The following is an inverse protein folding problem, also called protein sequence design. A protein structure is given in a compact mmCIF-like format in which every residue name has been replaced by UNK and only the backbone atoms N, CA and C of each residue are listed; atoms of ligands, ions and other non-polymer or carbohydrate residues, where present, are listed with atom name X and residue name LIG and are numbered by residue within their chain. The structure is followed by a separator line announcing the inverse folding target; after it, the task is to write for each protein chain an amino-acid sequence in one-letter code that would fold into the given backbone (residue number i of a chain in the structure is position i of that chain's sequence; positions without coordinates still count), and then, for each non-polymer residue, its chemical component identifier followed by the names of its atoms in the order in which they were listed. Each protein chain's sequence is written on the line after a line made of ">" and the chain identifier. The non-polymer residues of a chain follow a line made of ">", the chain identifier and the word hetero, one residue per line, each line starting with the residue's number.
data_IF_761732065109
#
_entry.id   IF_761732065109
#
_cell.length_a   1.000
_cell.length_b   1.000
_cell.length_c   1.000
_cell.angle_alpha   90.00
_cell.angle_beta   90.00
_cell.angle_gamma   90.00
#
_symmetry.space_group_name_H-M   'P 1'
#
loop_
_entity.id
_entity.type
_entity.pdbx_description
1 polymer ?
#
# COMPACT_ATOMS: atom_id res chain seq x y z
N UNK A 1 10.38 -17.43 -15.26
CA UNK A 1 10.31 -17.85 -16.74
C UNK A 1 10.73 -17.38 -17.58
N UNK A 2 9.84 -16.66 -18.17
CA UNK A 2 9.90 -15.34 -19.39
C UNK A 2 11.68 -15.05 -19.45
N UNK A 3 12.55 -14.60 -18.61
CA UNK A 3 13.40 -13.76 -18.37
C UNK A 3 14.26 -14.64 -19.54
N UNK A 4 14.22 -16.19 -19.38
CA UNK A 4 15.23 -17.00 -20.03
C UNK A 4 15.02 -17.23 -21.14
N UNK A 5 13.96 -16.56 -21.82
CA UNK A 5 13.73 -17.11 -23.25
C UNK A 5 14.40 -15.82 -23.82
N UNK A 6 15.60 -16.23 -24.92
CA UNK A 6 15.84 -15.23 -25.53
C UNK A 6 15.24 -14.57 -26.70
N UNK A 7 14.06 -14.86 -27.08
CA UNK A 7 13.10 -14.12 -27.80
C UNK A 7 12.21 -12.99 -27.04
N UNK A 8 12.44 -12.89 -25.89
CA UNK A 8 11.62 -12.08 -24.71
C UNK A 8 12.65 -11.09 -24.27
N UNK A 9 12.23 -10.15 -24.32
CA UNK A 9 12.60 -8.83 -23.69
C UNK A 9 11.67 -8.37 -21.82
N UNK A 10 11.86 -8.11 -21.18
CA UNK A 10 10.71 -7.55 -20.20
C UNK A 10 11.58 -6.57 -19.75
N UNK A 11 11.17 -5.09 -19.02
CA UNK A 11 11.25 -4.12 -17.97
C UNK A 11 10.34 -3.35 -17.41
N UNK A 12 10.85 -2.96 -16.01
CA UNK A 12 9.94 -2.24 -15.48
C UNK A 12 9.65 -0.40 -15.74
N UNK A 13 10.89 -0.32 -16.51
CA UNK A 13 11.07 0.97 -16.77
C UNK A 13 9.90 1.87 -17.73
N UNK A 14 10.06 2.53 -16.40
CA UNK A 14 8.63 3.49 -16.98
C UNK A 14 7.24 3.25 -15.42
N UNK A 15 7.22 2.31 -14.91
CA UNK A 15 5.97 2.13 -13.94
C UNK A 15 6.33 2.85 -12.93
N UNK A 16 7.26 3.28 -12.48
CA UNK A 16 7.99 4.32 -11.34
C UNK A 16 7.15 5.33 -11.50
N UNK A 17 6.68 5.95 -12.18
CA UNK A 17 6.24 7.35 -12.43
C UNK A 17 4.65 6.73 -12.57
N UNK A 18 4.08 5.82 -12.97
CA UNK A 18 2.88 5.30 -12.19
C UNK A 18 2.61 5.38 -11.01
N UNK A 19 3.72 4.66 -10.11
CA UNK A 19 3.74 4.66 -8.62
C UNK A 19 2.74 3.68 -7.71
N UNK A 20 2.59 2.70 -8.44
CA UNK A 20 1.68 1.41 -8.56
C UNK A 20 2.03 0.62 -6.72
N UNK A 21 1.18 1.28 -6.05
CA UNK A 21 1.97 0.53 -4.62
C UNK A 21 0.65 -0.11 -3.93
N UNK A 22 1.03 -1.14 -3.18
CA UNK A 22 -0.27 -2.31 -2.16
C UNK A 22 -0.13 -1.64 -1.26
N UNK A 23 -1.10 -1.49 -0.63
CA UNK A 23 -1.05 -1.26 1.26
C UNK A 23 -2.46 -1.80 1.58
N UNK A 24 -2.29 -1.87 3.07
CA UNK A 24 -3.25 -2.36 3.71
C UNK A 24 -3.76 -0.99 4.26
N UNK A 25 -4.97 -1.02 4.44
CA UNK A 25 -6.22 0.06 4.89
C UNK A 25 -6.19 -0.95 6.13
N UNK A 26 -6.12 0.51 7.44
CA UNK A 26 -7.37 0.13 8.48
C UNK A 26 -8.75 0.77 8.95
N UNK A 27 -9.65 0.49 8.87
CA UNK A 27 -10.78 1.05 9.55
C UNK A 27 -10.30 1.91 10.62
N UNK A 28 -10.15 3.47 10.75
CA UNK A 28 -9.41 3.83 11.94
C UNK A 28 -10.79 4.42 12.91
N UNK A 29 -12.03 3.98 12.65
CA UNK A 29 -12.77 4.41 13.57
C UNK A 29 -14.00 2.77 13.57
N UNK A 30 -13.29 1.88 13.64
CA UNK A 30 -13.37 0.24 14.31
C UNK A 30 -12.54 -0.09 15.11
N UNK A 31 -13.06 -0.37 16.37
CA UNK A 31 -12.38 -1.07 17.35
C UNK A 31 -12.42 -2.68 17.07
N UNK A 32 -10.65 -3.30 17.47
CA UNK A 32 -9.80 -2.33 18.16
C UNK A 32 -8.77 -1.55 17.24
N UNK A 33 -9.05 -1.72 16.02
CA UNK A 33 -7.99 -0.83 15.31
C UNK A 33 -8.02 0.55 15.25
N UNK A 34 -8.81 1.21 15.28
CA UNK A 34 -8.66 2.33 16.00
C UNK A 34 -7.72 2.86 16.89
N UNK A 35 -7.50 2.06 17.56
CA UNK A 35 -6.25 2.11 18.69
C UNK A 35 -5.03 2.22 17.66
N UNK A 36 -4.24 2.99 17.46
CA UNK A 36 -3.10 3.25 16.70
C UNK A 36 -2.01 2.32 17.00
N UNK A 37 -1.91 1.92 18.36
CA UNK A 37 -0.61 1.03 19.29
C UNK A 37 -1.10 -0.45 18.17
N UNK A 38 -2.56 -0.65 18.36
CA UNK A 38 -3.19 -1.69 17.32
C UNK A 38 -2.18 -2.23 16.33
N UNK A 39 -2.62 -0.97 15.65
CA UNK A 39 -1.84 -0.83 13.71
C UNK A 39 -0.36 -0.76 13.86
N UNK A 40 0.32 -0.19 15.54
CA UNK A 40 2.00 -0.44 15.17
C UNK A 40 2.24 -1.58 15.42
N UNK A 41 1.25 -2.41 16.25
CA UNK A 41 1.89 -4.34 16.30
C UNK A 41 1.75 -4.80 14.99
N UNK A 42 0.55 -4.95 14.88
CA UNK A 42 0.18 -5.19 13.01
C UNK A 42 1.44 -4.67 12.00
N UNK A 43 2.25 -3.72 11.94
CA UNK A 43 3.19 -3.24 11.00
C UNK A 43 3.87 -4.02 11.75
N UNK A 44 4.86 -4.26 13.00
CA UNK A 44 5.64 -5.41 13.52
C UNK A 44 5.39 -6.62 13.10
N UNK A 45 4.39 -7.16 13.00
CA UNK A 45 3.98 -8.71 12.76
C UNK A 45 4.33 -8.77 11.07
N UNK A 46 4.64 -7.79 10.33
CA UNK A 46 4.59 -7.94 9.08
C UNK A 46 5.95 -8.16 8.34
N UNK A 47 6.43 -9.04 7.47
CA UNK A 47 7.66 -8.91 6.68
C UNK A 47 7.55 -8.63 5.64
N UNK A 48 7.94 -6.91 5.28
CA UNK A 48 8.09 -6.27 3.49
C UNK A 48 9.23 -7.34 3.24
N UNK A 49 9.95 -7.45 3.21
CA UNK A 49 11.13 -8.42 2.63
C UNK A 49 10.57 -10.03 2.46
N UNK A 50 9.94 -10.64 3.15
CA UNK A 50 9.27 -11.99 2.80
C UNK A 50 8.07 -11.56 1.58
N UNK A 51 7.30 -10.86 1.93
CA UNK A 51 6.24 -10.52 0.58
C UNK A 51 7.35 -9.94 -0.65
N UNK A 52 8.11 -8.86 -1.00
CA UNK A 52 9.19 -8.87 -1.36
C UNK A 52 9.64 -9.90 -2.27
N UNK A 53 10.68 -11.04 -1.65
CA UNK A 53 11.47 -12.32 -2.19
C UNK A 53 11.11 -13.11 -2.35
N UNK A 54 9.68 -13.63 -1.16
CA UNK A 54 9.39 -15.10 -1.72
C UNK A 54 8.15 -15.14 -2.15
N UNK A 55 7.39 -14.25 -1.92
CA UNK A 55 6.03 -13.94 -3.02
C UNK A 55 6.09 -13.62 -4.01
N UNK A 56 6.77 -11.96 -4.58
CA UNK A 56 7.02 -11.62 -5.42
C UNK A 56 8.24 -11.57 -6.60
N UNK A 57 8.80 -13.01 -5.86
CA UNK A 57 10.28 -13.48 -6.58
C UNK A 57 11.43 -12.55 -6.54
N UNK A 58 11.14 -11.27 -5.67
CA UNK A 58 12.39 -10.35 -5.99
C UNK A 58 11.79 -9.55 -7.51
N UNK A 59 10.70 -9.31 -7.71
CA UNK A 59 10.27 -8.69 -8.72
C UNK A 59 9.88 -7.26 -8.30
N UNK A 60 9.63 -6.87 -7.43
CA UNK A 60 8.63 -5.83 -6.49
C UNK A 60 9.73 -5.22 -5.65
N UNK A 61 9.25 -3.82 -4.98
CA UNK A 61 9.90 -3.33 -3.90
C UNK A 61 9.29 -2.96 -2.72
N UNK A 62 9.68 -3.31 -1.64
CA UNK A 62 9.31 -2.62 -0.64
C UNK A 62 9.29 -1.21 -0.35
N UNK A 63 7.88 -0.81 0.06
CA UNK A 63 7.05 0.72 0.10
C UNK A 63 6.85 1.01 1.17
N UNK A 64 7.59 1.68 1.82
CA UNK A 64 7.39 2.39 3.19
C UNK A 64 6.47 3.54 3.40
N UNK A 65 5.92 4.35 2.13
CA UNK A 65 4.79 5.73 1.99
C UNK A 65 4.04 5.34 0.85
N UNK A 66 3.17 6.17 0.96
CA UNK A 66 2.35 6.07 -0.27
C UNK A 66 3.09 6.85 -1.36
N UNK A 67 3.81 7.71 -1.90
CA UNK A 67 4.50 7.79 -2.51
C UNK A 67 5.83 6.65 -3.09
N UNK A 68 5.44 6.54 -4.65
CA UNK A 68 6.71 5.65 -4.91
C UNK A 68 8.31 5.99 -4.64
N UNK A 69 8.84 4.63 -4.44
CA UNK A 69 10.60 5.35 -4.23
C UNK A 69 11.12 5.84 -5.03
N UNK A 70 11.00 5.37 -6.30
CA UNK A 70 11.39 6.58 -7.60
C UNK A 70 10.94 7.58 -7.88
N UNK A 71 10.25 8.42 -6.66
CA UNK A 71 9.24 9.93 -7.06
C UNK A 71 10.51 10.67 -6.55
N UNK A 72 11.01 11.81 -7.04
CA UNK A 72 11.47 12.75 -6.06
C UNK A 72 10.98 12.94 -4.80
N UNK A 73 9.61 13.19 -4.64
CA UNK A 73 9.12 13.42 -2.91
C UNK A 73 8.91 12.13 -2.02
N UNK A 74 9.63 11.01 -2.43
CA UNK A 74 9.92 9.92 -1.50
C UNK A 74 10.55 10.47 -0.56
N UNK A 75 10.83 10.10 1.17
CA UNK A 75 11.04 9.86 1.72
C UNK A 75 11.59 8.88 2.19
N UNK A 76 12.61 8.16 2.73
CA UNK A 76 13.15 6.96 3.20
C UNK A 76 13.16 7.14 4.55
N UNK A 77 13.15 8.05 5.30
CA UNK A 77 14.05 7.98 6.50
C UNK A 77 12.64 7.87 7.38
N UNK A 78 11.47 7.51 7.14
CA UNK A 78 10.02 7.39 7.95
C UNK A 78 10.60 6.27 8.82
N UNK A 79 9.88 5.82 9.88
CA UNK A 79 9.41 4.74 10.50
C UNK A 79 9.26 3.27 9.47
N UNK A 80 10.11 2.42 9.53
CA UNK A 80 10.07 1.27 8.42
C UNK A 80 9.19 0.41 9.34
N UNK A 81 8.90 -0.13 10.40
CA UNK A 81 8.30 -1.30 11.33
C UNK A 81 8.86 -2.67 10.53
N UNK A 82 10.58 -2.84 10.88
CA UNK A 82 10.58 -4.32 10.55
C UNK A 82 9.96 -5.19 11.74
N UNK A 83 10.54 -6.21 11.29
CA UNK A 83 9.45 -7.53 11.34
C UNK A 83 10.05 -7.84 12.74
N UNK A 84 9.35 -7.61 14.38
CA UNK A 84 9.58 -8.02 15.24
C UNK A 84 8.40 -8.24 16.04
N UNK A 85 8.17 -9.31 16.47
CA UNK A 85 7.02 -10.45 17.33
C UNK A 85 7.04 -9.84 18.77
N UNK A 86 8.00 -9.65 19.15
CA UNK A 86 8.30 -9.84 20.61
C UNK A 86 7.80 -7.90 21.09
N UNK A 87 8.15 -7.37 20.26
CA UNK A 87 7.79 -5.66 20.69
C UNK A 87 6.28 -5.76 20.11
N UNK A 88 5.61 -6.43 19.00
CA UNK A 88 4.12 -6.41 18.70
C UNK A 88 3.77 -6.68 19.57
N UNK A 89 4.34 -8.16 20.51
CA UNK A 89 3.65 -8.26 21.62
C UNK A 89 3.01 -7.30 23.02
N UNK A 90 4.71 -7.10 23.02
CA UNK A 90 4.30 -5.69 24.47
C UNK A 90 4.13 -4.95 23.78
N UNK A 91 3.88 -4.24 22.61
CA UNK A 91 2.59 -2.99 22.08
C UNK A 91 1.45 -3.34 23.13
N UNK A 92 1.08 -4.91 22.03
CA UNK A 92 -0.55 -4.83 22.90
C UNK A 92 -1.08 -5.40 24.08
N UNK A 93 0.19 -5.53 24.76
CA UNK A 93 0.09 -6.19 26.25
C UNK A 93 0.19 -4.41 26.57
N UNK A 94 0.92 -3.64 26.84
CA UNK A 94 1.12 -2.35 27.29
C UNK A 94 -0.60 -1.51 26.79
N UNK A 95 -1.18 -1.75 25.70
CA UNK A 95 -2.23 -0.82 25.57
C UNK A 95 -3.41 -1.73 25.88
N UNK A 96 -3.29 -3.21 26.84
CA UNK A 96 -4.44 -3.42 27.82
C UNK A 96 -5.21 -5.00 27.28
N UNK A 97 -4.54 -5.38 25.60
CA UNK A 97 -4.80 -6.08 24.95
C UNK A 97 -4.51 -7.54 25.33
N UNK A 98 -4.80 -7.94 26.54
CA UNK A 98 -4.59 -9.47 27.10
C UNK A 98 -4.72 -10.51 25.96
N UNK A 99 -3.98 -11.63 26.21
CA UNK A 99 -4.53 -12.95 25.74
C UNK A 99 -5.59 -13.65 26.48
N UNK A 100 -6.55 -14.29 25.99
CA UNK A 100 -7.35 -15.15 26.32
C UNK A 100 -6.90 -16.27 26.53
N UNK A 101 -7.65 -17.28 26.89
CA UNK A 101 -7.70 -18.77 27.76
C UNK A 101 -6.64 -19.57 26.32
N UNK A 102 -7.62 -19.20 25.12
CA UNK A 102 -6.93 -19.58 23.92
C UNK A 102 -6.39 -18.98 23.24
N UNK A 103 -5.62 -18.58 23.96
CA UNK A 103 -3.96 -17.57 23.22
C UNK A 103 -4.33 -16.42 22.65
N UNK A 104 -5.76 -16.08 22.18
CA UNK A 104 -6.43 -14.80 21.13
C UNK A 104 -6.28 -13.71 22.34
N UNK A 105 -6.58 -12.12 21.26
CA UNK A 105 -6.41 -10.81 21.89
C UNK A 105 -7.59 -10.67 21.39
N UNK A 106 -7.78 -10.93 20.75
CA UNK A 106 -9.22 -10.46 19.22
C UNK A 106 -9.61 -10.81 18.24
N UNK A 107 -10.54 -10.83 17.29
CA UNK A 107 -10.48 -11.42 15.90
C UNK A 107 -10.80 -9.81 14.69
N UNK A 108 -10.02 -10.19 14.26
CA UNK A 108 -9.71 -9.51 12.46
C UNK A 108 -10.57 -10.07 11.63
N UNK A 109 -10.80 -9.59 10.60
CA UNK A 109 -11.49 -9.66 9.33
C UNK A 109 -9.57 -8.53 8.26
N UNK A 110 -9.73 -9.56 7.01
CA UNK A 110 -9.34 -8.30 6.26
C UNK A 110 -9.75 -9.28 4.76
N UNK A 111 -10.01 -7.96 3.85
CA UNK A 111 -10.57 -8.06 2.35
C UNK A 111 -9.49 -7.98 1.30
N UNK A 112 -10.45 -8.41 0.31
CA UNK A 112 -9.59 -8.18 -0.93
C UNK A 112 -10.07 -8.70 -1.93
N UNK A 113 -9.97 -7.74 -3.20
CA UNK A 113 -10.97 -7.75 -4.59
C UNK A 113 -9.87 -8.52 -5.91
N UNK A 114 -8.95 -8.51 -5.22
CA UNK A 114 -7.77 -9.17 -6.71
C UNK A 114 -7.35 -10.43 -6.23
N UNK A 115 -7.27 -11.53 -7.27
CA UNK A 115 -6.64 -12.48 -6.99
C UNK A 115 -5.03 -12.68 -6.93
N UNK A 116 -4.26 -11.87 -7.36
CA UNK A 116 -2.92 -11.08 -7.05
C UNK A 116 -2.70 -10.60 -5.71
N UNK A 117 -4.00 -10.24 -4.86
CA UNK A 117 -3.66 -10.22 -3.45
C UNK A 117 -3.88 -11.34 -2.76
N UNK A 118 -4.31 -12.46 -3.26
CA UNK A 118 -4.45 -13.01 -2.24
C UNK A 118 -3.72 -13.63 -1.28
N UNK A 119 -2.42 -13.78 -2.17
CA UNK A 119 -1.15 -14.22 -1.35
C UNK A 119 -0.51 -13.89 -0.25
N UNK A 120 -0.32 -12.23 -0.51
CA UNK A 120 -0.11 -10.97 0.50
C UNK A 120 -1.29 -11.24 1.80
N UNK A 121 -2.75 -11.49 1.60
CA UNK A 121 -3.57 -11.26 2.27
C UNK A 121 -3.17 -13.12 3.28
N UNK A 122 -3.72 -13.94 2.72
CA UNK A 122 -2.97 -15.47 3.36
C UNK A 122 -2.10 -15.52 4.45
N UNK A 123 -1.08 -14.34 3.63
CA UNK A 123 0.11 -14.48 4.58
C UNK A 123 0.16 -13.97 5.77
N UNK A 124 -0.96 -12.83 6.15
CA UNK A 124 -0.86 -12.11 7.10
C UNK A 124 -1.52 -12.77 8.62
N UNK A 125 -2.36 -13.75 8.06
CA UNK A 125 -3.19 -14.68 9.04
C UNK A 125 -2.31 -15.90 9.74
N UNK A 126 -1.27 -16.47 9.65
CA UNK A 126 -0.37 -16.84 9.94
C UNK A 126 0.46 -15.72 11.01
N UNK A 127 1.02 -15.06 10.79
CA UNK A 127 1.44 -13.76 10.85
C UNK A 127 1.03 -13.01 12.40
N UNK A 128 -0.23 -13.18 12.09
CA UNK A 128 -1.07 -12.00 13.18
C UNK A 128 -1.52 -12.85 14.70
N UNK A 129 -1.28 -14.21 13.73
CA UNK A 129 -1.73 -15.20 15.12
C UNK A 129 -0.31 -15.49 16.04
N UNK A 130 0.94 -15.11 15.69
CA UNK A 130 2.22 -14.99 16.63
C UNK A 130 1.92 -14.05 17.60
N UNK A 131 1.31 -13.24 17.16
CA UNK A 131 0.70 -11.67 18.39
C UNK A 131 -0.94 -11.58 18.93
N UNK A 132 -1.37 -13.15 18.87
CA UNK A 132 -2.75 -13.25 19.09
C UNK A 132 -4.36 -12.95 18.51
N UNK A 133 -3.65 -12.59 17.65
CA UNK A 133 -5.07 -11.76 16.22
C UNK A 133 -4.92 -12.77 15.35
N UNK A 134 -6.86 -13.32 15.79
CA UNK A 134 -7.40 -14.57 15.06
C UNK A 134 -8.00 -13.87 13.93
N UNK A 135 -7.49 -13.51 12.39
CA UNK A 135 -7.72 -13.04 11.46
C UNK A 135 -7.95 -14.29 10.59
N UNK A 136 -9.62 -13.84 10.07
CA UNK A 136 -10.45 -14.28 8.93
C UNK A 136 -10.08 -13.09 7.59
N UNK A 137 -9.57 -13.79 6.76
CA UNK A 137 -8.98 -13.89 5.40
C UNK A 137 -10.66 -13.61 4.80
N UNK A 138 -11.44 -12.59 4.05
CA UNK A 138 -12.27 -12.87 3.23
C UNK A 138 -12.09 -12.47 2.39
N UNK A 139 -11.87 -12.96 0.59
CA UNK A 139 -12.12 -12.91 -0.75
C UNK A 139 -13.63 -12.32 -0.83
N UNK A 140 -13.32 -11.47 -1.78
CA UNK A 140 -14.92 -10.83 -2.52
C UNK A 140 -15.08 -11.79 -3.98
N UNK A 141 -16.21 -12.32 -3.85
CA UNK A 141 -16.55 -13.13 -5.43
C UNK A 141 -16.02 -12.23 -6.83
N UNK A 142 -16.07 -10.93 -6.60
CA UNK A 142 -15.73 -10.10 -7.61
C UNK A 142 -15.31 -8.46 -7.30
N UNK A 143 -14.52 -7.77 -7.89
CA UNK A 143 -14.36 -6.24 -7.57
C UNK A 143 -15.75 -5.34 -7.12
N UNK A 144 -17.02 -5.33 -7.81
CA UNK A 144 -17.98 -4.69 -7.53
C UNK A 144 -18.64 -5.24 -6.05
N UNK A 145 -18.50 -6.12 -5.71
CA UNK A 145 -18.97 -6.66 -4.33
C UNK A 145 -17.85 -6.44 -3.35
N UNK A 146 -16.14 -6.47 -3.76
CA UNK A 146 -15.22 -5.34 -2.67
C UNK A 146 -15.81 -3.86 -2.59
N UNK A 147 -15.59 -3.47 -3.65
CA UNK A 147 -15.70 -2.26 -3.91
C UNK A 147 -16.69 -1.38 -3.01
N UNK A 148 -18.15 -2.12 -2.91
CA UNK A 148 -19.20 -2.12 -2.34
C UNK A 148 -18.95 -1.97 -0.99
N UNK A 149 -18.22 -2.72 -0.45
CA UNK A 149 -17.81 -3.00 0.77
C UNK A 149 -16.90 -2.16 2.03
N UNK A 150 -16.30 -1.40 0.73
CA UNK A 150 -15.00 -0.56 1.26
C UNK A 150 -15.34 0.17 1.27
N UNK A 151 -16.34 1.21 -0.09
CA UNK A 151 -16.56 2.22 -0.15
C UNK A 151 -17.80 2.75 0.61
N UNK A 152 -18.43 1.34 1.67
CA UNK A 152 -19.84 1.63 2.90
C UNK A 152 -18.69 1.46 4.13
N UNK A 153 -17.56 1.58 4.24
CA UNK A 153 -17.20 1.02 5.47
C UNK A 153 -16.84 0.09 6.73
N UNK A 154 -17.53 -0.98 5.80
CA UNK A 154 -18.21 -2.44 6.05
C UNK A 154 -16.63 -3.78 6.33
N UNK A 155 -15.42 -3.15 6.85
CA UNK A 155 -14.23 -3.48 6.97
C UNK A 155 -13.91 -3.41 8.15
N UNK A 156 -12.81 -4.16 8.45
CA UNK A 156 -11.22 -4.16 9.80
C UNK A 156 -10.41 -3.87 8.83
N UNK A 157 -9.83 -4.16 7.66
CA UNK A 157 -8.58 -4.29 7.23
C UNK A 157 -9.06 -4.52 6.09
N UNK A 158 -8.41 -4.03 4.72
CA UNK A 158 -8.47 -4.47 3.29
C UNK A 158 -7.02 -3.72 2.50
N UNK A 159 -7.00 -4.84 2.06
CA UNK A 159 -5.86 -4.78 0.79
C UNK A 159 -6.19 -4.27 -0.65
N UNK A 160 -5.35 -2.81 -0.61
CA UNK A 160 -5.87 -1.83 -1.61
C UNK A 160 -4.78 -1.40 -2.66
N UNK A 161 -4.50 -0.70 -3.86
CA UNK A 161 -3.44 -0.30 -4.19
C UNK A 161 -3.95 1.63 -4.67
N UNK A 162 -2.62 1.95 -4.60
CA UNK A 162 -2.65 3.24 -5.36
C UNK A 162 -1.85 3.55 -6.35
N UNK A 163 -2.25 4.58 -7.28
CA UNK A 163 -1.61 5.20 -8.49
C UNK A 163 -1.09 6.60 -8.21
N UNK A 164 -0.17 7.06 -8.23
CA UNK A 164 0.32 8.64 -8.14
C UNK A 164 0.47 9.14 -9.36
N UNK A 165 0.62 8.41 -10.40
CA UNK A 165 0.77 9.31 -12.23
C UNK A 165 1.55 10.33 -11.89
N UNK A 166 3.01 10.05 -11.77
CA UNK A 166 3.34 11.10 -11.69
C UNK A 166 3.35 11.93 -10.63
N UNK A 167 2.66 12.54 -9.98
CA UNK A 167 2.13 13.38 -8.80
C UNK A 167 1.50 12.83 -7.85
N UNK A 168 2.08 13.01 -6.37
CA UNK A 168 1.40 12.65 -5.02
C UNK A 168 0.04 13.02 -5.05
N UNK A 169 -0.53 14.22 -5.69
CA UNK A 169 -1.68 14.94 -5.83
C UNK A 169 -2.75 13.80 -5.92
N UNK A 170 -2.70 12.75 -7.13
CA UNK A 170 -3.34 12.21 -7.89
C UNK A 170 -3.74 11.37 -6.67
N UNK A 171 -3.07 10.29 -6.12
CA UNK A 171 -3.09 9.37 -5.18
C UNK A 171 -3.09 9.45 -3.75
N UNK A 172 -2.00 9.98 -2.78
CA UNK A 172 -1.51 10.36 -2.08
C UNK A 172 -3.01 10.92 -1.08
N UNK A 173 -3.47 12.53 -1.93
CA UNK A 173 -4.25 13.57 -1.48
C UNK A 173 -5.68 13.03 -1.24
N UNK A 174 -6.26 11.61 -2.33
CA UNK A 174 -7.22 10.95 -2.38
C UNK A 174 -7.25 10.06 -1.06
N UNK A 175 -6.26 9.52 -0.85
CA UNK A 175 -6.25 8.38 0.13
C UNK A 175 -6.36 9.15 1.95
N UNK A 176 -5.80 10.08 1.72
CA UNK A 176 -5.44 10.55 3.23
C UNK A 176 -6.52 11.89 3.22
N UNK A 177 -6.88 12.70 2.52
CA UNK A 177 -7.56 14.69 3.16
C UNK A 177 -8.90 13.93 3.46
N UNK A 178 -9.00 14.66 5.01
CA UNK A 178 -10.01 14.60 5.65
C UNK A 178 -11.96 14.54 4.73
N UNK A 179 -11.54 15.46 3.79
CA UNK A 179 -12.55 15.95 2.79
C UNK A 179 -13.05 14.85 1.37
N UNK A 180 -12.07 13.83 1.73
CA UNK A 180 -12.54 12.29 1.07
C UNK A 180 -12.89 11.10 2.14
N UNK A 181 -13.24 11.66 3.02
CA UNK A 181 -14.60 10.45 3.72
C UNK A 181 -15.95 10.29 3.00
N UNK A 182 -15.97 9.59 2.24
CA UNK A 182 -17.16 9.65 0.79
C UNK A 182 -17.93 8.15 1.54
N UNK A 183 -19.16 8.10 1.94
CA UNK A 183 -19.44 6.58 1.73
C UNK A 183 -20.08 6.40 0.10
N UNK A 184 -19.53 5.36 -0.10
CA UNK A 184 -19.85 4.84 -1.55
C UNK A 184 -19.13 5.14 -2.68
N UNK A 185 -18.27 5.90 -2.14
CA UNK A 185 -17.10 6.32 -3.02
C UNK A 185 -15.59 5.64 -3.04
N UNK A 186 -15.41 4.62 -4.03
CA UNK A 186 -14.14 3.97 -3.85
C UNK A 186 -12.84 4.76 -4.38
N UNK A 187 -11.60 3.86 -3.98
CA UNK A 187 -10.77 4.93 -3.98
C UNK A 187 -10.65 6.44 -3.45
N UNK A 188 -11.18 6.59 -2.69
CA UNK A 188 -10.85 7.72 -1.50
C UNK A 188 -10.71 7.28 -0.16
N UNK A 189 -10.72 8.09 0.61
CA UNK A 189 -10.28 8.15 1.98
C UNK A 189 -11.25 7.27 2.59
N UNK A 190 -11.38 5.72 2.49
CA UNK A 190 -11.61 4.74 3.06
C UNK A 190 -11.82 4.36 4.06
N UNK A 191 -10.72 4.52 4.42
CA UNK A 191 -9.97 4.08 6.16
C UNK A 191 -10.62 4.94 7.40
N UNK A 192 -11.35 6.15 6.35
CA UNK A 192 -11.91 7.42 7.56
C UNK A 192 -10.91 7.69 7.90
N UNK A 193 -9.38 8.30 7.90
CA UNK A 193 -8.35 8.96 8.46
C UNK A 193 -8.75 10.50 8.48
N UNK A 194 -8.75 11.00 9.88
CA UNK A 194 -9.19 12.71 10.21
C UNK A 194 -7.99 13.23 10.75
N UNK A 195 -7.05 14.34 10.18
CA UNK A 195 -5.95 14.92 11.10
C UNK A 195 -6.09 16.24 10.10
N UNK A 196 -6.60 17.61 10.78
CA UNK A 196 -6.41 18.66 10.00
C UNK A 196 -4.92 19.30 9.67
N UNK A 197 -3.60 18.87 10.30
CA UNK A 197 -2.38 18.92 9.95
C UNK A 197 -2.14 18.43 9.07
N UNK A 198 -2.16 17.34 8.94
CA UNK A 198 -2.37 16.54 7.36
C UNK A 198 -3.18 17.11 6.21
N UNK A 199 -4.50 17.42 6.75
CA UNK A 199 -5.25 18.35 5.35
C UNK A 199 -4.41 18.88 5.21
N UNK A 200 -3.92 20.21 5.92
CA UNK A 200 -3.08 21.82 5.54
C UNK A 200 -1.86 21.34 4.87
N UNK A 201 -0.95 20.33 5.17
CA UNK A 201 -0.10 19.63 4.50
C UNK A 201 -0.37 19.61 3.15
N UNK A 202 -1.10 18.64 3.41
CA UNK A 202 -1.47 18.48 1.73
C UNK A 202 -1.72 19.41 0.88
N UNK A 203 -2.65 20.17 1.02
CA UNK A 203 -3.17 21.14 0.23
C UNK A 203 -2.24 22.37 -0.12
N UNK A 204 -1.26 22.25 1.41
CA UNK A 204 -0.13 23.68 0.93
C UNK A 204 0.66 22.77 -0.41
N UNK A 205 1.32 21.15 -0.07
CA UNK A 205 1.77 20.84 -1.14
C UNK A 205 1.42 20.72 -2.42
N UNK A 206 -0.41 20.57 -2.91
CA UNK A 206 -0.99 20.93 -4.09
C UNK A 206 -0.97 22.22 -4.43
N UNK A 207 -0.28 23.37 -3.91
CA UNK A 207 -0.55 24.38 -4.17
C UNK A 207 1.16 24.83 -4.53
N UNK A 208 2.11 24.44 -3.80
CA UNK A 208 3.15 24.97 -3.82
C UNK A 208 3.70 24.10 -5.22
N UNK A 209 4.70 25.64 -5.73
CA UNK A 209 5.47 25.78 -7.16
C UNK A 209 7.01 25.05 -6.95
N UNK A 210 7.68 25.75 -6.17
CA UNK A 210 9.14 25.88 -5.27
C UNK A 210 9.12 24.09 -5.44
N UNK A 211 10.07 23.34 -6.32
CA UNK A 211 9.91 21.34 -5.76
C UNK A 211 10.28 21.27 -4.40
N UNK A 212 11.68 22.59 -3.57
CA UNK A 212 12.56 21.97 -2.44
C UNK A 212 11.18 22.12 -1.41
N UNK A 213 10.37 23.14 -1.48
CA UNK A 213 9.52 23.33 -0.16
C UNK A 213 8.39 22.06 -0.37
N UNK A 214 7.89 21.85 -1.53
CA UNK A 214 6.61 21.11 -1.77
C UNK A 214 7.74 19.48 -1.61
N UNK A 215 8.94 19.40 -1.49
CA UNK A 215 9.50 17.89 -1.39
C UNK A 215 9.32 18.39 0.58
N UNK A 216 9.80 19.13 1.46
CA UNK A 216 9.91 19.41 2.69
C UNK A 216 8.11 18.95 3.60
N UNK A 217 7.09 19.76 2.19
CA UNK A 217 5.41 19.38 2.82
C UNK A 217 5.91 17.45 2.70
N UNK A 218 5.57 17.42 1.65
CA UNK A 218 5.67 15.64 1.81
C UNK A 218 6.26 14.63 2.03
N UNK A 219 7.63 15.41 2.95
CA UNK A 219 8.33 14.90 3.50
C UNK A 219 7.48 14.86 4.98
N UNK A 220 6.90 16.02 5.68
CA UNK A 220 6.51 16.29 6.79
C UNK A 220 5.15 15.26 7.22
N UNK A 221 4.47 15.35 5.67
CA UNK A 221 3.44 14.57 5.57
C UNK A 221 3.68 12.83 5.81
N UNK A 222 4.55 12.02 5.11
CA UNK A 222 5.23 11.04 5.09
C UNK A 222 5.56 10.20 6.68
N UNK A 223 5.91 11.45 7.46
CA UNK A 223 6.38 11.59 8.66
C UNK A 223 5.59 11.14 9.99
N UNK A 224 4.33 12.03 9.62
CA UNK A 224 3.43 11.63 10.40
C UNK A 224 2.13 10.58 10.62
N UNK A 225 1.99 10.42 9.17
CA UNK A 225 0.90 9.18 8.56
C UNK A 225 1.70 7.83 8.98
N UNK A 226 3.70 7.64 8.63
CA UNK A 226 3.99 6.68 8.85
C UNK A 226 3.77 6.41 11.01
N UNK A 227 3.27 7.43 11.38
CA UNK A 227 3.88 6.92 12.95
C UNK A 227 2.10 6.68 13.42
N UNK A 228 0.90 7.26 12.48
CA UNK A 228 -0.07 7.26 12.99
C UNK A 228 -1.13 5.76 12.21
N UNK A 229 -0.31 5.10 11.27
CA UNK A 229 -1.12 4.11 10.50
C UNK A 229 -2.04 4.05 9.91
N UNK A 230 -3.05 5.30 9.08
CA UNK A 230 -4.01 4.78 8.84
C UNK A 230 -4.14 3.63 7.61
N UNK A 231 -2.35 3.54 6.90
CA UNK A 231 -2.25 2.79 6.00
C UNK A 231 -1.49 2.26 6.28
N UNK A 232 -0.77 0.93 6.07
CA UNK A 232 0.46 0.43 6.05
C UNK A 232 0.81 -0.10 4.60
N UNK A 233 2.05 1.17 3.91
CA UNK A 233 2.23 0.58 2.21
C UNK A 233 3.18 -0.88 2.97
N UNK A 234 3.13 -1.67 1.97
CA UNK A 234 3.65 -2.84 1.83
C UNK A 234 4.89 -2.71 0.96
N UNK A 235 4.50 -2.91 -0.45
CA UNK A 235 5.12 -3.46 -1.90
C UNK A 235 4.86 -2.38 -3.06
N UNK A 236 5.51 -2.36 -3.96
CA UNK A 236 5.32 -1.72 -5.59
C UNK A 236 4.94 -3.03 -6.29
N UNK A 237 3.72 -2.71 -7.24
CA UNK A 237 3.06 -3.84 -7.51
C UNK A 237 4.23 -4.39 -8.86
N UNK A 238 4.81 -5.31 -9.57
CA UNK A 238 5.50 -5.32 -10.01
C UNK A 238 5.30 -5.74 -11.76
N UNK A 239 4.68 -4.39 -12.08
CA UNK A 239 4.69 -4.31 -13.52
C UNK A 239 5.51 -4.14 -14.59
N UNK A 240 5.40 -4.79 -15.57
CA UNK A 240 6.53 -5.10 -16.65
C UNK A 240 5.92 -4.89 -18.31
N UNK A 241 6.49 -4.38 -18.70
CA UNK A 241 6.22 -4.58 -20.16
C UNK A 241 7.02 -5.82 -20.69
N UNK A 242 6.56 -6.22 -21.89
CA UNK A 242 6.47 -7.93 -21.86
C UNK A 242 6.51 -7.18 -23.70
N UNK A 243 7.63 -7.96 -24.38
CA UNK A 243 7.66 -7.74 -25.86
C UNK A 243 8.83 -8.64 -26.72
N UNK A 244 8.79 -9.07 -27.83
CA UNK A 244 9.34 -9.77 -28.32
C UNK A 244 11.41 -8.93 -28.42
N UNK A 245 12.34 -9.43 -28.57
CA UNK A 245 13.35 -8.61 -28.40
C UNK A 245 13.64 -8.68 -30.01
N UNK A 246 12.70 -8.92 -31.21
CA UNK A 246 12.95 -8.26 -32.52
C UNK A 246 12.45 -6.88 -32.33
N UNK A 247 11.81 -6.26 -31.52
CA UNK A 247 10.70 -5.71 -31.13
C UNK A 247 12.02 -4.12 -30.89
N UNK A 248 12.27 -3.66 -31.45
CA UNK A 248 13.09 -2.20 -31.18
C UNK A 248 12.16 -1.10 -30.76
N UNK A 249 12.46 0.40 -30.14
CA UNK A 249 11.68 1.12 -29.03
C UNK A 249 10.40 1.06 -28.49
N UNK A 250 10.21 -0.40 -27.53
CA UNK A 250 8.94 -0.45 -26.78
C UNK A 250 8.98 0.28 -25.87
N UNK A 251 7.68 0.59 -26.05
CA UNK A 251 7.10 1.92 -24.96
C UNK A 251 7.72 1.42 -23.69
N UNK A 252 8.04 2.58 -22.66
CA UNK A 252 8.80 2.90 -21.53
C UNK A 252 8.23 3.83 -20.85
N UNK A 253 7.31 4.27 -21.22
CA UNK A 253 6.35 5.30 -20.31
C UNK A 253 5.38 4.66 -19.13
N UNK A 254 4.94 6.52 -18.65
CA UNK A 254 3.68 5.85 -17.68
C UNK A 254 2.23 5.55 -18.13
N UNK A 255 2.55 5.63 -19.67
CA UNK A 255 1.15 5.09 -20.07
C UNK A 255 1.38 3.91 -20.84
N UNK A 256 2.00 3.28 -20.86
CA UNK A 256 2.40 1.59 -20.78
C UNK A 256 1.86 1.10 -22.26
N UNK A 257 1.34 0.25 -22.10
CA UNK A 257 0.42 -0.30 -23.43
C UNK A 257 -0.31 0.81 -24.75
N UNK A 258 -0.68 1.97 -23.76
CA UNK A 258 -1.40 3.59 -24.40
C UNK A 258 -0.28 4.40 -24.59
N UNK A 259 0.83 4.48 -24.63
CA UNK A 259 1.43 4.50 -25.00
C UNK A 259 1.89 4.80 -26.80
N UNK A 260 2.25 6.03 -27.47
CA UNK A 260 2.06 5.86 -28.92
C UNK A 260 3.23 5.17 -29.39
N UNK A 261 2.95 4.28 -30.78
CA UNK A 261 3.37 3.22 -30.86
C UNK A 261 4.24 3.41 -32.51
N UNK A 262 4.47 4.45 -32.87
CA UNK A 262 4.89 5.02 -34.29
C UNK A 262 6.36 4.82 -34.29
N UNK A 263 6.81 5.06 -33.32
CA UNK A 263 7.98 4.78 -33.17
C UNK A 263 8.70 3.11 -32.75
N UNK A 264 7.87 2.11 -32.78
CA UNK A 264 8.12 0.75 -32.69
C UNK A 264 8.60 0.36 -34.15
N UNK A 265 9.65 -0.29 -34.19
CA UNK A 265 10.35 -1.16 -34.97
C UNK A 265 10.72 -2.30 -35.05
N UNK A 266 11.07 -2.90 -36.22
CA UNK A 266 11.56 -4.91 -36.33
C UNK A 266 13.15 -4.39 -36.41
N UNK A 267 13.88 -5.14 -35.45
CA UNK A 267 15.01 -5.28 -35.49
C UNK A 267 15.92 -6.28 -36.53
#
# INVERSE_FOLDING_TARGET
>A
RLKKNANISATPQGYGAIGPIAWLAFNTKRKPISDVRVRQAIAHAIDRNFIVKAIFLGTSQAALTGIHPDSPFYDPSVPAYDLDIDKANKILDDAGYKRGSDGMRFKLTVDFGWQSIKAPAEYLKPQLKKIGIDLAVRAAPDFPSWAKRISNHDFDMTWDVVFNWGDPVIGVHRTYLSSNIKKGVIWSNTQQYENAGVDDILNQAGRESDPAKRKALYAKFQHIVAKELPVYWSYTLPYHTIYSSKVGNAPRGIWATCSPLDQLYLK
#
